data_IF_829521160874
#
_entry.id   IF_829521160874
#
_cell.length_a   1.000
_cell.length_b   1.000
_cell.length_c   1.000
_cell.angle_alpha   90.00
_cell.angle_beta   90.00
_cell.angle_gamma   90.00
#
_symmetry.space_group_name_H-M   'P 1'
#
loop_
_entity.id
_entity.type
_entity.pdbx_description
1 polymer ?
#
# COMPACT_ATOMS: atom_id res chain seq x y z
N UNK A 1 16.34 -4.27 46.44
CA UNK A 1 14.59 -5.08 46.62
C UNK A 1 13.79 -5.37 45.23
N UNK A 2 13.52 -6.39 45.16
CA UNK A 2 12.50 -6.64 44.06
C UNK A 2 12.16 -5.96 43.29
N UNK A 3 11.72 -6.04 41.91
CA UNK A 3 10.60 -6.14 41.47
C UNK A 3 10.22 -7.22 40.23
N UNK A 4 9.08 -7.56 40.54
CA UNK A 4 8.55 -8.94 39.88
C UNK A 4 7.88 -8.57 38.66
N UNK A 5 7.44 -9.58 37.74
CA UNK A 5 6.81 -9.79 36.47
C UNK A 5 5.43 -9.38 37.25
N UNK A 6 5.01 -8.83 35.86
CA UNK A 6 3.50 -9.20 35.09
C UNK A 6 3.40 -9.52 33.63
N UNK A 7 3.55 -10.35 32.82
CA UNK A 7 2.65 -10.95 31.58
C UNK A 7 1.75 -11.47 31.67
N UNK A 8 0.46 -11.05 32.00
CA UNK A 8 -1.02 -11.86 31.74
C UNK A 8 -1.19 -11.93 29.95
N UNK A 9 -1.26 -13.40 30.18
CA UNK A 9 -2.14 -13.49 28.81
C UNK A 9 -3.39 -12.38 28.69
N UNK A 10 -3.10 -12.17 27.25
CA UNK A 10 -4.30 -11.48 26.44
C UNK A 10 -5.26 -12.58 25.64
N UNK A 11 -6.36 -13.08 25.12
CA UNK A 11 -6.71 -13.58 24.33
C UNK A 11 -7.18 -12.41 23.68
N UNK A 12 -6.69 -13.17 22.32
CA UNK A 12 -7.82 -12.20 21.02
C UNK A 12 -8.80 -12.50 20.60
N UNK A 13 -9.65 -11.34 20.67
CA UNK A 13 -11.11 -11.48 19.90
C UNK A 13 -10.83 -11.73 18.34
N UNK A 14 -11.85 -12.99 17.47
CA UNK A 14 -11.83 -13.17 15.60
C UNK A 14 -11.80 -12.07 15.26
N UNK A 15 -11.54 -11.36 14.69
CA UNK A 15 -11.44 -10.06 13.56
C UNK A 15 -12.08 -10.77 12.34
N UNK A 16 -13.16 -10.44 11.98
CA UNK A 16 -13.93 -10.62 10.72
C UNK A 16 -13.34 -9.27 9.38
N UNK A 17 -12.41 -9.98 8.63
CA UNK A 17 -11.99 -8.86 7.47
C UNK A 17 -10.60 -8.52 7.86
N UNK A 18 -9.81 -8.57 6.42
CA UNK A 18 -8.81 -8.48 6.24
C UNK A 18 -8.57 -6.93 6.51
N UNK A 19 -7.88 -6.38 7.51
CA UNK A 19 -7.23 -4.87 7.28
C UNK A 19 -5.85 -5.13 7.14
N UNK A 20 -5.25 -4.40 5.92
CA UNK A 20 -3.76 -4.09 6.00
C UNK A 20 -3.33 -3.38 6.94
N UNK A 21 -2.21 -3.59 7.20
CA UNK A 21 -1.14 -2.76 7.93
C UNK A 21 -1.39 -1.64 9.49
N UNK A 22 -0.89 -2.51 10.76
CA UNK A 22 -1.06 -2.12 11.75
C UNK A 22 -0.84 -0.48 11.86
N UNK A 23 -1.36 0.69 11.66
CA UNK A 23 -1.21 1.89 13.04
C UNK A 23 -1.54 2.20 14.15
N UNK A 24 -1.15 1.50 15.11
CA UNK A 24 -1.73 1.31 16.61
C UNK A 24 -2.62 2.85 16.81
N UNK A 25 -3.81 2.50 16.39
CA UNK A 25 -4.94 4.01 16.52
C UNK A 25 -4.81 4.21 18.50
N UNK A 26 -4.50 3.32 19.35
CA UNK A 26 -4.32 4.05 20.79
C UNK A 26 -3.23 4.37 21.42
N UNK A 27 -2.09 5.08 20.02
CA UNK A 27 -1.10 6.08 20.04
C UNK A 27 -1.47 7.90 20.56
N UNK A 28 -3.03 7.60 19.68
CA UNK A 28 -3.42 9.02 19.70
C UNK A 28 -3.79 9.77 20.61
N UNK A 29 -3.19 10.07 21.86
CA UNK A 29 -3.39 10.55 23.04
C UNK A 29 -2.06 10.63 23.95
N UNK A 30 -0.78 10.81 23.34
CA UNK A 30 0.56 11.62 23.67
C UNK A 30 0.69 12.35 23.54
N UNK A 31 1.39 13.28 23.84
CA UNK A 31 2.97 14.62 23.85
C UNK A 31 3.20 13.88 22.07
N UNK A 32 2.96 15.03 21.59
CA UNK A 32 3.39 14.94 19.33
C UNK A 32 4.75 14.42 19.08
N UNK A 33 5.76 14.94 19.94
CA UNK A 33 7.31 14.78 19.64
C UNK A 33 7.40 13.36 20.53
N UNK A 34 7.03 12.39 21.58
CA UNK A 34 7.22 11.79 22.05
C UNK A 34 6.25 10.37 21.46
N UNK A 35 5.14 11.04 20.59
CA UNK A 35 4.80 9.94 19.40
C UNK A 35 5.05 9.50 18.18
N UNK A 36 5.69 10.62 17.82
CA UNK A 36 6.65 10.80 16.78
C UNK A 36 8.16 9.35 17.26
N UNK A 37 8.86 10.32 18.06
CA UNK A 37 9.74 9.50 19.00
C UNK A 37 9.39 7.32 18.58
N UNK A 38 8.18 7.38 19.34
CA UNK A 38 7.74 6.20 19.55
C UNK A 38 7.40 4.94 18.59
N UNK A 39 6.44 6.36 17.66
CA UNK A 39 5.97 5.72 16.17
C UNK A 39 7.56 5.49 15.23
N UNK A 40 8.63 6.33 15.15
CA UNK A 40 9.38 5.87 14.53
C UNK A 40 9.98 4.65 15.04
N UNK A 41 10.23 4.63 16.35
CA UNK A 41 10.94 3.44 16.96
C UNK A 41 10.84 2.64 17.05
N UNK A 42 8.90 2.08 17.01
CA UNK A 42 8.40 0.93 16.39
C UNK A 42 8.63 0.80 14.97
N UNK A 43 8.32 1.54 14.28
CA UNK A 43 8.50 1.01 12.71
C UNK A 43 9.56 0.65 12.56
N UNK A 44 10.64 0.77 13.11
CA UNK A 44 11.76 0.22 13.12
C UNK A 44 12.49 -1.25 13.69
N UNK A 45 12.23 -1.00 14.83
CA UNK A 45 12.60 -1.99 15.98
C UNK A 45 11.72 -3.32 15.46
N UNK A 46 10.55 -3.67 14.98
CA UNK A 46 9.86 -4.35 14.72
C UNK A 46 9.85 -5.49 12.94
N UNK A 47 10.28 -4.37 12.45
CA UNK A 47 9.63 -5.20 11.22
C UNK A 47 10.97 -6.29 10.55
N UNK A 48 12.55 -5.70 11.02
CA UNK A 48 13.60 -6.52 10.89
C UNK A 48 13.88 -7.66 11.44
N UNK A 49 13.80 -7.37 13.13
CA UNK A 49 13.61 -8.87 13.83
C UNK A 49 12.97 -9.44 13.21
N UNK A 50 11.53 -9.43 13.42
CA UNK A 50 10.47 -10.26 12.84
C UNK A 50 10.65 -10.45 11.30
N UNK A 51 11.37 -10.33 10.13
CA UNK A 51 11.52 -10.81 9.20
C UNK A 51 12.66 -11.98 9.09
N UNK A 52 13.43 -11.47 10.19
CA UNK A 52 14.36 -13.02 10.23
C UNK A 52 14.31 -13.49 11.19
N UNK A 53 13.32 -13.70 12.16
CA UNK A 53 12.98 -14.47 13.19
C UNK A 53 12.49 -15.89 12.25
N UNK A 54 11.36 -15.12 11.27
CA UNK A 54 10.39 -16.11 10.48
C UNK A 54 11.53 -16.42 8.82
N UNK A 55 12.46 -16.19 8.97
CA UNK A 55 13.38 -16.12 7.91
C UNK A 55 13.41 -15.48 6.17
N UNK A 56 12.13 -14.59 6.59
CA UNK A 56 12.06 -13.62 5.16
C UNK A 56 13.36 -13.02 4.82
N UNK A 57 13.32 -12.82 3.40
CA UNK A 57 14.06 -12.22 2.57
C UNK A 57 13.81 -10.80 2.78
N UNK A 58 12.70 -10.13 2.83
CA UNK A 58 12.79 -8.57 2.43
C UNK A 58 11.15 -8.15 3.23
N UNK A 59 10.85 -6.88 3.29
CA UNK A 59 9.80 -6.19 3.86
C UNK A 59 9.26 -5.07 2.67
N UNK A 60 7.67 -5.57 2.68
CA UNK A 60 7.11 -5.37 1.40
C UNK A 60 5.84 -4.29 2.29
N UNK A 61 6.22 -2.69 2.15
CA UNK A 61 4.92 -1.91 3.09
C UNK A 61 3.70 -1.59 2.00
N UNK A 62 3.19 -2.20 2.70
CA UNK A 62 1.20 -2.17 2.44
C UNK A 62 0.67 -1.11 2.63
N UNK A 63 0.58 0.15 2.72
CA UNK A 63 -0.11 1.54 3.38
C UNK A 63 -1.11 2.34 2.00
N UNK A 64 -2.67 1.55 2.43
CA UNK A 64 -3.50 1.96 1.16
C UNK A 64 -4.37 2.96 1.76
N UNK A 65 -4.51 4.14 1.74
CA UNK A 65 -3.08 4.93 1.48
C UNK A 65 -2.99 5.88 2.30
N UNK A 66 -1.43 6.69 2.49
CA UNK A 66 -1.50 8.14 2.99
C UNK A 66 -2.51 8.56 2.79
N UNK A 67 -2.60 9.49 3.76
CA UNK A 67 -4.16 10.70 3.75
C UNK A 67 -3.93 11.66 3.37
N UNK A 68 -2.70 12.18 3.30
CA UNK A 68 -2.55 13.48 3.11
C UNK A 68 -0.74 14.28 2.29
N UNK A 69 -0.44 15.15 2.36
CA UNK A 69 0.84 15.50 2.01
C UNK A 69 1.44 15.37 3.32
N UNK A 70 1.03 15.44 4.58
CA UNK A 70 2.45 15.27 5.54
C UNK A 70 2.30 13.55 5.91
N UNK A 71 1.38 13.23 5.11
CA UNK A 71 1.30 11.26 5.41
C UNK A 71 2.75 11.30 4.60
N UNK A 72 2.63 11.52 2.63
CA UNK A 72 3.62 11.19 2.01
C UNK A 72 5.10 11.99 2.27
N UNK A 73 5.34 13.30 3.37
CA UNK A 73 6.39 13.23 3.82
C UNK A 73 6.81 12.17 4.66
N UNK A 74 6.00 11.85 5.32
CA UNK A 74 6.28 10.50 6.59
C UNK A 74 6.66 9.31 5.94
N UNK A 75 6.02 8.96 4.77
CA UNK A 75 5.98 7.86 3.95
C UNK A 75 7.94 7.88 3.32
N UNK A 76 8.34 9.29 2.58
CA UNK A 76 9.44 9.46 2.44
C UNK A 76 10.50 9.60 3.61
N UNK A 77 10.39 9.96 4.65
CA UNK A 77 10.96 9.41 5.71
C UNK A 77 10.96 7.87 6.13
N UNK A 78 10.13 7.44 6.15
CA UNK A 78 9.51 5.79 6.74
C UNK A 78 10.72 4.96 6.06
N UNK A 79 10.86 5.28 4.56
CA UNK A 79 12.04 4.54 3.50
C UNK A 79 12.77 4.89 3.84
N UNK A 80 13.32 6.30 3.73
CA UNK A 80 14.70 6.19 4.53
C UNK A 80 15.44 5.59 5.77
N UNK A 81 14.52 5.72 6.45
CA UNK A 81 14.84 5.09 7.66
C UNK A 81 14.75 3.84 7.90
N UNK A 82 14.14 2.99 7.03
CA UNK A 82 13.77 1.36 6.78
C UNK A 82 15.33 0.63 6.55
N UNK A 83 15.63 1.94 4.98
CA UNK A 83 16.73 1.62 4.28
C UNK A 83 18.01 1.32 5.38
N UNK A 84 18.41 2.51 5.95
CA UNK A 84 19.28 2.72 6.98
C UNK A 84 19.37 1.65 7.99
N UNK A 85 18.45 1.47 8.66
CA UNK A 85 18.14 0.18 9.46
C UNK A 85 18.48 -1.31 8.92
N UNK A 86 18.03 -1.06 7.75
CA UNK A 86 18.35 -2.72 6.90
C UNK A 86 19.90 -2.57 6.98
N UNK A 87 20.65 -1.75 6.72
CA UNK A 87 21.83 -1.78 6.34
C UNK A 87 22.54 -1.95 7.59
N UNK A 88 22.25 -1.27 8.70
CA UNK A 88 22.82 -1.20 9.46
C UNK A 88 22.77 -2.78 10.28
N UNK A 89 21.64 -3.38 10.13
CA UNK A 89 21.40 -4.91 10.73
C UNK A 89 22.27 -5.74 10.37
N UNK A 90 22.47 -5.37 8.78
CA UNK A 90 23.02 -6.71 7.52
C UNK A 90 24.34 -6.67 8.17
N UNK A 91 25.04 -5.40 7.89
CA UNK A 91 26.42 -5.20 8.53
C UNK A 91 26.74 -5.37 10.01
N UNK A 92 26.15 -5.56 10.78
CA UNK A 92 26.18 -6.02 11.97
C UNK A 92 26.42 -7.18 12.31
N UNK A 93 25.36 -7.74 11.62
CA UNK A 93 25.05 -9.08 11.78
C UNK A 93 25.54 -10.08 10.64
N UNK A 94 26.51 -9.78 9.70
CA UNK A 94 27.05 -10.10 8.32
C UNK A 94 26.20 -11.05 7.59
N UNK A 95 24.83 -10.19 7.62
CA UNK A 95 23.56 -11.04 6.81
C UNK A 95 23.48 -10.27 5.79
N UNK A 96 22.42 -11.25 4.53
CA UNK A 96 22.42 -10.37 3.29
C UNK A 96 21.36 -9.17 3.49
N UNK A 97 21.38 -7.96 2.68
CA UNK A 97 20.61 -7.26 3.27
C UNK A 97 18.96 -7.32 2.78
N UNK A 98 18.27 -7.19 3.56
CA UNK A 98 16.70 -7.39 3.29
C UNK A 98 16.51 -6.84 2.08
N UNK A 99 15.79 -6.86 1.58
CA UNK A 99 14.91 -6.14 -0.18
C UNK A 99 13.88 -5.50 0.91
N UNK A 100 13.53 -4.20 0.15
CA UNK A 100 12.56 -3.06 0.70
C UNK A 100 11.83 -3.12 -0.52
N UNK A 101 10.49 -3.40 -0.56
CA UNK A 101 9.39 -3.12 -1.47
C UNK A 101 8.15 -2.43 -1.05
N UNK A 102 7.57 -1.80 -1.81
CA UNK A 102 6.19 -1.38 -1.43
C UNK A 102 4.97 -1.68 -2.11
N UNK A 103 3.79 -2.22 -2.01
CA UNK A 103 2.52 -1.76 -2.79
C UNK A 103 2.14 -0.45 -2.60
N UNK A 104 1.66 0.17 -3.71
CA UNK A 104 1.93 1.79 -3.96
C UNK A 104 0.02 1.97 -4.71
N UNK A 105 -0.35 3.13 -5.46
CA UNK A 105 -1.00 3.47 -5.94
C UNK A 105 -0.71 3.62 -7.33
N UNK A 106 -1.45 3.13 -7.97
CA UNK A 106 -1.24 2.84 -9.60
C UNK A 106 -0.37 4.27 -10.17
N UNK A 107 -0.85 5.54 -9.78
CA UNK A 107 0.40 6.76 -10.44
C UNK A 107 1.16 7.22 -8.89
N UNK A 108 2.16 8.46 -9.66
CA UNK A 108 2.32 9.31 -8.01
C UNK A 108 1.71 10.01 -7.71
N UNK A 109 0.64 10.64 -9.17
CA UNK A 109 -0.14 11.69 -8.54
C UNK A 109 -2.01 11.06 -7.91
N UNK A 110 -2.35 11.34 -6.64
CA UNK A 110 -3.34 10.59 -6.11
C UNK A 110 -4.89 11.70 -6.31
N UNK A 111 -5.25 11.61 -7.59
CA UNK A 111 -5.96 12.53 -8.12
C UNK A 111 -7.28 11.97 -7.82
N UNK A 112 -7.92 10.25 -7.59
CA UNK A 112 -9.13 10.21 -7.64
C UNK A 112 -9.52 10.22 -5.99
N UNK A 113 -9.27 11.20 -5.34
CA UNK A 113 -9.42 11.53 -3.96
C UNK A 113 -9.13 13.25 -3.91
N UNK A 114 -10.21 13.63 -3.14
CA UNK A 114 -10.82 14.89 -2.74
C UNK A 114 -9.14 15.69 -2.37
N UNK A 115 -8.64 14.97 -1.68
CA UNK A 115 -7.62 15.27 -1.23
C UNK A 115 -6.35 15.44 -1.55
N UNK A 116 -5.64 16.06 -2.85
CA UNK A 116 -4.70 16.03 -3.50
C UNK A 116 -3.61 15.61 -3.11
N UNK A 117 -2.41 14.83 -3.14
CA UNK A 117 -1.04 14.57 -3.02
C UNK A 117 -0.63 13.31 -4.20
N UNK A 118 1.08 13.68 -3.51
CA UNK A 118 2.17 13.09 -4.73
C UNK A 118 2.91 12.33 -3.80
N UNK A 119 2.62 10.95 -4.65
CA UNK A 119 4.01 9.87 -3.62
C UNK A 119 5.76 10.42 -3.98
N UNK A 120 6.48 10.41 -2.93
CA UNK A 120 7.41 10.23 -2.68
C UNK A 120 8.93 10.14 -4.16
N UNK A 121 8.43 9.61 -5.21
CA UNK A 121 9.12 9.40 -6.39
C UNK A 121 10.73 9.24 -6.20
N UNK A 122 11.19 10.63 -5.51
CA UNK A 122 12.88 10.92 -5.24
C UNK A 122 13.41 9.72 -4.23
N UNK A 123 12.43 9.31 -3.39
CA UNK A 123 12.76 8.51 -1.60
C UNK A 123 12.60 7.03 -2.27
N UNK A 124 11.28 7.11 -3.33
CA UNK A 124 11.22 5.38 -3.48
C UNK A 124 12.74 5.02 -4.47
N UNK A 125 12.98 6.33 -5.23
CA UNK A 125 14.09 6.00 -6.14
C UNK A 125 15.54 5.65 -5.46
N UNK A 126 15.33 6.04 -4.46
CA UNK A 126 16.78 5.91 -3.31
C UNK A 126 16.52 4.84 -2.07
N UNK A 127 15.42 4.70 -1.78
CA UNK A 127 16.07 4.04 -0.71
C UNK A 127 15.23 2.53 -0.78
N UNK A 128 13.96 2.62 -2.05
CA UNK A 128 13.35 1.05 -2.23
C UNK A 128 13.79 0.44 -2.98
N UNK A 129 13.81 -0.92 -2.97
CA UNK A 129 14.01 -1.89 -4.35
C UNK A 129 13.61 -1.97 -5.56
N UNK A 130 12.31 -2.27 -5.49
CA UNK A 130 10.96 -2.15 -6.45
C UNK A 130 9.67 -1.27 -5.49
N UNK A 131 8.80 -1.11 -6.39
CA UNK A 131 7.77 -0.66 -6.06
C UNK A 131 6.31 -1.66 -6.86
N UNK A 132 5.47 -2.08 -6.19
CA UNK A 132 4.26 -2.62 -7.14
C UNK A 132 2.74 -1.69 -7.17
N UNK A 133 2.81 -0.89 -8.16
CA UNK A 133 2.01 -0.28 -8.28
C UNK A 133 0.76 -1.02 -8.24
N UNK A 134 -0.14 -1.01 -8.09
CA UNK A 134 -1.76 -1.44 -7.95
C UNK A 134 -2.74 -1.23 -9.20
N UNK A 135 -1.95 -1.67 -10.08
CA UNK A 135 -2.67 -1.02 -11.52
C UNK A 135 -3.94 -2.08 -11.82
N UNK A 136 -4.99 -1.82 -10.85
CA UNK A 136 -6.12 -2.80 -10.71
C UNK A 136 -7.31 -1.87 -10.00
N UNK A 137 -8.35 -2.47 -9.80
CA UNK A 137 -9.71 -1.62 -8.91
C UNK A 137 -9.80 -0.17 -9.47
N UNK A 138 -9.71 -0.20 -10.76
CA UNK A 138 -9.94 0.89 -11.58
C UNK A 138 -11.52 1.60 -11.63
N UNK A 139 -12.40 0.73 -11.58
CA UNK A 139 -13.65 0.33 -11.85
C UNK A 139 -14.21 -0.77 -10.90
N UNK A 140 -15.08 -0.47 -10.41
CA UNK A 140 -15.95 -1.82 -9.29
C UNK A 140 -17.30 -1.19 -8.70
N UNK A 141 -17.99 -2.43 -7.91
CA UNK A 141 -19.06 -1.80 -7.53
C UNK A 141 -19.43 -0.20 -7.34
N UNK A 142 -18.68 -0.01 -6.21
CA UNK A 142 -18.45 2.03 -5.73
C UNK A 142 -18.82 2.76 -7.46
N UNK A 143 -18.64 2.37 -8.83
CA UNK A 143 -18.94 3.33 -9.63
C UNK A 143 -20.54 2.26 -9.66
N UNK A 144 -21.71 3.31 -9.56
CA UNK A 144 -23.07 2.82 -10.05
C UNK A 144 -23.51 3.12 -11.27
N UNK A 145 -22.66 3.95 -12.24
CA UNK A 145 -22.95 4.53 -12.94
C UNK A 145 -23.45 3.38 -14.44
N UNK A 146 -22.57 2.21 -15.01
CA UNK A 146 -21.47 1.84 -16.22
C UNK A 146 -20.85 0.61 -15.33
N UNK A 147 -20.76 -0.38 -16.28
CA UNK A 147 -19.84 -1.55 -15.92
C UNK A 147 -18.53 -1.11 -16.89
N UNK A 148 -17.30 -1.63 -16.12
CA UNK A 148 -15.88 -0.57 -16.59
C UNK A 148 -14.91 -1.80 -16.50
N UNK A 149 -13.94 -2.05 -17.01
CA UNK A 149 -13.13 -2.45 -16.99
C UNK A 149 -12.27 -2.48 -15.35
N UNK A 150 -11.73 -3.11 -14.34
CA UNK A 150 -11.09 -2.87 -13.50
C UNK A 150 -9.55 -2.94 -13.27
N UNK A 151 -8.81 -3.51 -14.49
CA UNK A 151 -7.76 -3.71 -14.57
C UNK A 151 -7.12 -3.45 -16.66
N UNK A 152 -7.41 -1.83 -16.83
CA UNK A 152 -7.02 -1.65 -18.08
C UNK A 152 -5.78 -1.13 -18.39
N UNK A 153 -5.11 -2.04 -19.34
CA UNK A 153 -4.07 -1.35 -20.01
C UNK A 153 -3.64 0.00 -20.26
N UNK A 154 -4.63 0.20 -21.21
CA UNK A 154 -5.01 1.84 -21.93
C UNK A 154 -6.33 2.12 -21.95
N UNK A 155 -6.31 3.76 -21.96
CA UNK A 155 -7.48 4.75 -21.83
C UNK A 155 -7.01 6.00 -22.28
N UNK A 156 -7.82 5.94 -23.12
CA UNK A 156 -7.24 7.37 -24.12
C UNK A 156 -8.49 8.36 -23.82
N UNK A 157 -9.58 8.10 -23.05
CA UNK A 157 -10.46 8.96 -22.30
C UNK A 157 -10.10 9.84 -21.24
N UNK A 158 -9.56 9.15 -19.98
CA UNK A 158 -9.39 9.07 -19.00
C UNK A 158 -7.55 9.35 -18.53
N UNK A 159 -7.50 9.62 -17.02
CA UNK A 159 -6.16 9.32 -16.26
C UNK A 159 -6.08 7.63 -16.06
N UNK A 160 -7.15 7.11 -15.94
CA UNK A 160 -7.13 5.72 -15.38
C UNK A 160 -6.59 4.42 -15.91
N UNK A 161 -5.69 4.55 -16.31
CA UNK A 161 -4.76 2.91 -16.60
C UNK A 161 -3.76 2.85 -16.35
N UNK A 162 -3.39 1.72 -16.53
CA UNK A 162 -2.21 1.32 -16.12
C UNK A 162 -0.54 1.90 -16.83
N UNK A 163 -1.18 2.16 -18.72
CA UNK A 163 -0.40 2.67 -19.14
C UNK A 163 0.24 4.08 -18.34
N UNK A 164 -0.98 5.14 -18.28
CA UNK A 164 -0.79 6.19 -17.92
C UNK A 164 0.16 6.28 -16.24
N UNK A 165 -0.17 5.48 -15.26
CA UNK A 165 0.46 5.17 -14.26
C UNK A 165 1.83 4.57 -14.20
N UNK A 166 2.61 3.73 -14.77
CA UNK A 166 3.83 3.38 -15.30
C UNK A 166 4.23 4.69 -15.78
N UNK A 167 4.10 5.16 -17.00
CA UNK A 167 4.53 6.56 -17.52
C UNK A 167 4.75 7.85 -16.83
N UNK A 168 3.71 7.70 -15.63
CA UNK A 168 3.88 8.82 -15.14
C UNK A 168 4.75 8.96 -13.93
N UNK A 169 4.88 7.54 -13.28
CA UNK A 169 5.81 7.33 -12.32
C UNK A 169 7.24 7.09 -12.76
N UNK A 170 7.40 6.63 -14.45
CA UNK A 170 8.55 6.88 -14.59
C UNK A 170 8.78 8.50 -14.62
N UNK A 171 7.92 9.66 -15.39
CA UNK A 171 8.12 10.75 -15.53
C UNK A 171 8.46 11.71 -14.56
N UNK A 172 8.38 10.79 -12.80
CA UNK A 172 8.54 11.31 -11.98
C UNK A 172 10.13 11.39 -11.19
N UNK A 173 10.61 10.47 -12.42
CA UNK A 173 12.28 10.03 -11.75
C UNK A 173 12.59 8.42 -11.29
N UNK A 174 11.55 7.73 -10.93
CA UNK A 174 11.23 6.09 -10.53
C UNK A 174 11.77 5.38 -11.84
N UNK A 175 13.10 4.72 -11.55
CA UNK A 175 13.65 4.08 -12.50
C UNK A 175 12.42 2.95 -12.98
N UNK A 176 12.69 2.75 -14.53
CA UNK A 176 11.20 1.37 -15.17
C UNK A 176 11.65 -0.01 -14.43
N UNK A 177 13.12 -0.19 -14.37
CA UNK A 177 13.34 -1.86 -13.58
C UNK A 177 12.63 -1.76 -11.82
N UNK A 178 12.48 -0.96 -11.14
CA UNK A 178 12.11 -0.77 -10.07
C UNK A 178 10.09 -0.79 -10.03
N UNK A 179 9.78 -1.02 -11.23
CA UNK A 179 8.29 -0.66 -11.38
C UNK A 179 8.19 -2.03 -11.63
N UNK A 180 7.20 -2.78 -10.87
CA UNK A 180 6.33 -4.50 -10.97
C UNK A 180 4.94 -4.14 -10.66
N UNK A 181 4.67 -4.11 -12.10
CA UNK A 181 3.29 -4.29 -12.80
C UNK A 181 2.56 -5.07 -12.29
N UNK A 182 1.22 -4.58 -10.87
CA UNK A 182 0.11 -5.52 -10.30
C UNK A 182 -0.64 -6.04 -11.26
N UNK A 183 -1.10 -7.62 -11.32
CA UNK A 183 -1.65 -8.42 -12.15
C UNK A 183 -3.04 -8.99 -11.47
N UNK A 184 -4.06 -8.36 -11.80
CA UNK A 184 -5.34 -9.35 -10.34
C UNK A 184 -5.42 -10.17 -11.15
N UNK A 185 -5.68 -11.47 -10.02
CA UNK A 185 -6.17 -12.68 -10.58
C UNK A 185 -7.66 -12.97 -10.27
N UNK A 186 -7.86 -11.55 -9.61
CA UNK A 186 -9.60 -11.96 -9.85
C UNK A 186 -10.28 -10.87 -10.57
N UNK A 187 -11.81 -10.50 -10.60
CA UNK A 187 -12.41 -10.18 -11.47
C UNK A 187 -13.47 -8.60 -10.40
N UNK A 188 -13.72 -7.34 -10.97
CA UNK A 188 -14.97 -6.82 -10.36
C UNK A 188 -16.10 -7.42 -11.15
N UNK A 189 -17.32 -7.46 -10.32
CA UNK A 189 -18.61 -7.41 -10.91
C UNK A 189 -19.90 -6.53 -10.26
N UNK A 190 -20.38 -6.84 -11.65
CA UNK A 190 -21.99 -5.32 -11.13
C UNK A 190 -22.73 -6.58 -11.66
N UNK A 191 -24.44 -5.69 -10.90
CA UNK A 191 -25.64 -6.05 -11.39
C UNK A 191 -26.22 -5.65 -12.24
N UNK A 192 -26.23 -6.06 -13.76
CA UNK A 192 -26.86 -5.08 -14.76
C UNK A 192 -28.42 -4.77 -14.79
N UNK A 193 -28.75 -3.34 -15.15
CA UNK A 193 -29.86 -3.27 -14.83
C UNK A 193 -31.49 -3.69 -16.02
N UNK A 194 -30.33 -3.79 -17.30
CA UNK A 194 -30.95 -5.26 -18.29
C UNK A 194 -30.17 -6.24 -18.64
N UNK A 195 -30.14 -7.03 -18.43
CA UNK A 195 -29.38 -8.23 -18.90
C UNK A 195 -29.26 -8.59 -20.22
N UNK A 196 -29.89 -7.85 -21.23
CA UNK A 196 -29.85 -7.91 -22.66
C UNK A 196 -29.19 -7.10 -23.36
N UNK A 197 -28.45 -6.20 -22.23
CA UNK A 197 -27.23 -5.15 -22.42
C UNK A 197 -26.18 -5.23 -21.34
N UNK A 198 -25.13 -6.41 -22.18
CA UNK A 198 -24.24 -6.80 -21.30
C UNK A 198 -23.12 -6.36 -21.73
N UNK A 199 -22.59 -5.20 -22.80
CA UNK A 199 -21.43 -5.43 -22.61
C UNK A 199 -20.75 -3.81 -21.99
N UNK A 200 -19.44 -3.51 -21.87
CA UNK A 200 -18.92 -2.55 -21.21
C UNK A 200 -19.77 -0.90 -21.47
N UNK A 201 -20.12 -0.11 -20.23
CA UNK A 201 -20.77 1.17 -20.55
C UNK A 201 -22.42 0.79 -20.34
N UNK A 202 -22.89 -0.46 -19.86
CA UNK A 202 -23.74 -0.24 -19.60
C UNK A 202 -24.90 -0.28 -17.96
N UNK A 203 -25.76 -0.05 -18.21
CA UNK A 203 -26.42 0.69 -17.05
C UNK A 203 -26.17 -0.53 -15.93
N UNK A 204 -26.34 0.13 -14.43
CA UNK A 204 -26.50 -1.22 -13.41
C UNK A 204 -27.83 -0.58 -12.78
N UNK A 205 -28.13 -2.28 -11.81
CA UNK A 205 -29.55 -1.51 -11.36
C UNK A 205 -29.03 -1.81 -9.62
N UNK A 206 -28.26 -2.18 -9.53
CA UNK A 206 -27.72 -2.43 -7.60
C UNK A 206 -26.47 -2.43 -7.45
N UNK A 207 -25.64 -2.65 -6.62
CA UNK A 207 -24.48 -3.01 -6.18
C UNK A 207 -24.19 -4.65 -6.13
N UNK A 208 -23.37 -5.40 -6.91
CA UNK A 208 -23.47 -7.27 -6.42
C UNK A 208 -22.32 -7.61 -5.79
N UNK A 209 -22.61 -8.25 -5.17
CA UNK A 209 -21.10 -8.82 -4.00
C UNK A 209 -19.73 -8.27 -4.65
N UNK A 210 -19.10 -7.87 -3.67
CA UNK A 210 -17.68 -7.20 -3.90
C UNK A 210 -17.24 -8.72 -3.84
N UNK A 211 -16.28 -8.75 -5.25
CA UNK A 211 -15.30 -9.63 -5.82
C UNK A 211 -15.55 -11.10 -6.15
N UNK A 212 -14.87 -11.78 -7.25
CA UNK A 212 -15.19 -13.24 -7.24
C UNK A 212 -13.86 -13.70 -8.23
N UNK A 213 -13.02 -14.38 -6.93
CA UNK A 213 -11.99 -14.78 -7.14
C UNK A 213 -11.90 -15.92 -8.88
N UNK A 214 -11.35 -15.96 -9.80
CA UNK A 214 -11.51 -16.69 -10.39
C UNK A 214 -11.12 -18.00 -10.18
#
# INVERSE_FOLDING_TARGET
MSFSSAFSSLTLPESKGIKGGYWPSWLAEQNPLEEAFQAVTLSLAWPIPTARKYGFDGLDLDWEFPNNEQDMSNLSLLFKQWRKAIEIESISYNKPKLILSAAIYFAPDFFLSDVPRIYPGVAIRNYVDFINPMCFDYHGSWDTSVTNEHALVYDNSSKISTSYGVDSWAFQGVPPEKLVIGLPLYGRTWKLKNTKRNGIGHRLSELAPETMAL
#
